data_IF_593523674602
#
_entry.id   IF_593523674602
#
_cell.length_a   1.000
_cell.length_b   1.000
_cell.length_c   1.000
_cell.angle_alpha   90.00
_cell.angle_beta   90.00
_cell.angle_gamma   90.00
#
_symmetry.space_group_name_H-M   'P 1'
#
loop_
_entity.id
_entity.type
_entity.pdbx_description
1 polymer ?
#
# COMPACT_ATOMS: atom_id res chain seq x y z
N UNK A 1 -8.76 -10.77 13.50
CA UNK A 1 -9.50 -9.16 12.32
C UNK A 1 -8.44 -8.18 12.22
N UNK A 2 -7.97 -7.61 11.39
CA UNK A 2 -6.80 -6.54 11.38
C UNK A 2 -7.49 -4.82 11.06
N UNK A 3 -7.91 -5.27 10.26
CA UNK A 3 -9.07 -3.92 9.89
C UNK A 3 -10.42 -4.12 9.89
N UNK A 4 -11.15 -3.30 10.21
CA UNK A 4 -12.52 -3.21 10.13
C UNK A 4 -13.36 -1.80 9.80
N UNK A 5 -13.77 -1.61 8.75
CA UNK A 5 -14.51 -0.38 8.20
C UNK A 5 -16.19 -0.61 8.26
N UNK A 6 -16.80 0.29 8.96
CA UNK A 6 -18.29 -0.17 8.80
C UNK A 6 -18.83 1.62 8.44
N UNK A 7 -19.85 1.32 7.13
CA UNK A 7 -20.55 2.30 6.49
C UNK A 7 -19.34 3.64 6.25
N UNK A 8 -18.44 3.26 5.22
CA UNK A 8 -17.58 4.09 4.96
C UNK A 8 -18.02 4.90 3.69
N UNK A 9 -18.37 6.42 3.99
CA UNK A 9 -18.69 7.60 2.61
C UNK A 9 -17.82 8.84 2.58
N UNK A 10 -17.95 9.10 1.42
CA UNK A 10 -16.95 10.11 0.80
C UNK A 10 -17.81 10.70 -0.04
N UNK A 11 -17.37 12.13 -0.06
CA UNK A 11 -18.17 13.10 -1.03
C UNK A 11 -17.16 14.01 -1.42
N UNK A 12 -17.16 14.06 -2.85
CA UNK A 12 -16.34 15.27 -3.12
C UNK A 12 -17.56 16.29 -4.04
N UNK A 13 -17.00 17.85 -3.76
CA UNK A 13 -17.52 18.92 -4.60
C UNK A 13 -16.82 18.88 -5.86
N UNK A 14 -17.55 19.39 -6.86
CA UNK A 14 -17.38 19.05 -8.32
C UNK A 14 -18.09 20.50 -8.16
N UNK A 15 -17.38 21.45 -8.47
CA UNK A 15 -18.00 23.03 -9.07
C UNK A 15 -19.07 22.68 -7.83
N UNK A 16 -20.97 23.37 -8.43
CA UNK A 16 -21.80 23.44 -7.62
C UNK A 16 -22.43 21.80 -7.07
N UNK A 17 -21.77 20.88 -7.79
CA UNK A 17 -22.33 19.71 -7.74
C UNK A 17 -21.75 18.95 -6.33
N UNK A 18 -21.91 18.02 -6.12
CA UNK A 18 -21.93 16.82 -5.15
C UNK A 18 -21.90 15.72 -5.85
N UNK A 19 -20.62 14.91 -5.49
CA UNK A 19 -20.35 13.65 -6.27
C UNK A 19 -19.95 12.83 -4.97
N UNK A 20 -20.92 11.55 -4.61
CA UNK A 20 -21.03 10.57 -3.67
C UNK A 20 -19.77 9.17 -4.31
N UNK A 21 -18.90 9.38 -3.77
CA UNK A 21 -17.72 8.35 -4.25
C UNK A 21 -17.91 6.92 -3.51
N UNK A 22 -18.06 6.97 -2.50
CA UNK A 22 -18.27 5.86 -1.42
C UNK A 22 -19.14 6.08 -1.10
N UNK A 23 -20.41 4.50 -1.12
CA UNK A 23 -21.70 5.06 -0.56
C UNK A 23 -22.16 4.18 0.48
N UNK A 24 -20.85 4.05 1.64
CA UNK A 24 -21.54 2.81 2.89
C UNK A 24 -20.54 1.82 2.26
N UNK A 25 -19.49 1.51 2.34
CA UNK A 25 -18.60 0.72 2.36
C UNK A 25 -18.44 0.36 4.08
N UNK A 26 -18.70 -1.03 4.09
CA UNK A 26 -18.11 -1.96 5.40
C UNK A 26 -17.54 -3.12 4.67
N UNK A 27 -16.29 -3.33 5.36
CA UNK A 27 -15.33 -4.68 5.15
C UNK A 27 -14.54 -4.97 6.43
N UNK A 28 -14.72 -6.68 7.00
CA UNK A 28 -13.84 -6.89 7.29
C UNK A 28 -12.42 -7.67 6.70
N UNK A 29 -11.13 -7.48 7.50
CA UNK A 29 -10.05 -8.12 6.61
C UNK A 29 -9.31 -8.87 7.33
N UNK A 30 -8.58 -10.11 8.00
CA UNK A 30 -7.90 -10.59 8.83
C UNK A 30 -6.57 -10.33 8.21
N UNK A 31 -5.71 -10.75 10.18
CA UNK A 31 -4.56 -10.51 10.15
C UNK A 31 -3.72 -11.68 8.55
N UNK A 32 -3.03 -10.91 8.15
CA UNK A 32 -1.89 -11.91 7.32
C UNK A 32 -2.77 -11.92 5.83
N UNK A 33 -3.84 -11.75 5.49
CA UNK A 33 -5.15 -11.97 4.86
C UNK A 33 -4.47 -11.15 3.55
N UNK A 34 -4.19 -11.58 2.10
CA UNK A 34 -3.95 -11.05 0.63
C UNK A 34 -5.22 -10.91 0.33
N UNK A 35 -6.06 -9.50 0.58
CA UNK A 35 -7.19 -8.87 0.09
C UNK A 35 -6.85 -8.35 -1.92
N UNK A 36 -7.64 -8.04 -2.27
CA UNK A 36 -8.09 -7.95 -3.84
C UNK A 36 -9.37 -7.06 -3.85
N UNK A 37 -8.97 -5.75 -3.75
CA UNK A 37 -10.25 -5.21 -4.25
C UNK A 37 -10.21 -4.92 -6.03
N UNK A 38 -10.85 -5.10 -6.78
CA UNK A 38 -10.98 -4.90 -8.60
C UNK A 38 -12.24 -4.29 -8.13
N UNK A 39 -12.52 -3.34 -9.67
CA UNK A 39 -13.09 -2.82 -10.08
C UNK A 39 -12.77 -1.81 -11.01
N UNK A 40 -13.88 -1.23 -11.97
CA UNK A 40 -13.35 -0.51 -12.83
C UNK A 40 -12.69 0.84 -12.65
N UNK A 41 -11.91 1.38 -13.78
CA UNK A 41 -11.71 2.92 -13.79
C UNK A 41 -12.54 3.72 -12.99
N UNK A 42 -12.56 4.91 -11.74
CA UNK A 42 -13.76 5.53 -11.27
C UNK A 42 -14.80 4.71 -10.06
N UNK A 43 -14.54 3.62 -9.81
CA UNK A 43 -15.37 2.50 -8.73
C UNK A 43 -14.90 3.39 -7.42
N UNK A 44 -13.87 4.15 -7.75
CA UNK A 44 -13.67 4.37 -5.68
C UNK A 44 -12.81 3.85 -5.29
N UNK A 45 -12.13 2.69 -5.72
CA UNK A 45 -10.63 1.76 -5.37
C UNK A 45 -9.93 2.77 -4.26
N UNK A 46 -8.87 3.62 -5.04
CA UNK A 46 -8.01 4.54 -4.50
C UNK A 46 -8.49 5.31 -3.62
N UNK A 47 -9.66 5.85 -3.63
CA UNK A 47 -10.24 6.47 -2.78
C UNK A 47 -10.40 6.15 -0.98
N UNK A 48 -11.22 4.95 -1.21
CA UNK A 48 -11.45 3.97 -0.53
C UNK A 48 -10.17 3.45 0.11
N UNK A 49 -8.53 3.40 -0.05
CA UNK A 49 -6.90 2.78 0.09
C UNK A 49 -6.99 4.09 0.70
N UNK A 50 -6.70 5.10 0.15
CA UNK A 50 -6.69 6.41 0.45
C UNK A 50 -7.00 6.60 2.24
N UNK A 51 -8.55 6.07 2.24
CA UNK A 51 -8.93 6.70 3.17
C UNK A 51 -8.47 5.84 4.49
N UNK A 52 -8.08 4.01 3.85
CA UNK A 52 -7.86 3.20 4.49
C UNK A 52 -6.59 3.70 5.37
N UNK A 53 -5.86 4.43 4.56
CA UNK A 53 -4.25 4.93 4.66
C UNK A 53 -4.15 5.81 5.49
N UNK A 54 -5.38 6.45 5.82
CA UNK A 54 -5.66 7.37 6.38
C UNK A 54 -4.92 9.16 6.16
N UNK A 55 -4.28 8.65 4.98
CA UNK A 55 -4.12 10.09 3.85
C UNK A 55 -4.99 10.58 3.44
N UNK A 56 -6.62 10.44 3.66
CA UNK A 56 -7.81 10.76 2.92
C UNK A 56 -9.15 10.68 4.68
N UNK A 57 -9.70 11.56 5.06
CA UNK A 57 -10.85 11.64 6.22
C UNK A 57 -11.79 11.10 5.20
N UNK A 58 -12.92 10.14 5.63
CA UNK A 58 -13.87 9.63 5.36
C UNK A 58 -14.59 10.90 5.78
N UNK A 59 -15.98 11.13 5.34
CA UNK A 59 -17.23 11.70 5.85
C UNK A 59 -17.83 11.32 6.49
N UNK A 60 -18.39 9.95 6.80
CA UNK A 60 -18.96 8.96 7.36
C UNK A 60 -18.53 7.58 7.96
N UNK A 61 -18.86 7.33 9.04
CA UNK A 61 -18.19 6.16 9.38
C UNK A 61 -16.98 5.52 10.42
N UNK A 62 -16.82 4.69 10.28
CA UNK A 62 -15.61 4.03 11.58
C UNK A 62 -14.63 3.08 11.06
N UNK A 63 -13.34 3.21 11.27
CA UNK A 63 -12.09 3.00 10.70
C UNK A 63 -11.15 2.24 12.18
N UNK A 64 -11.31 0.58 12.03
CA UNK A 64 -10.61 0.30 13.01
C UNK A 64 -9.36 -0.60 12.49
N UNK A 65 -8.28 -0.46 12.54
CA UNK A 65 -6.80 -0.77 12.12
C UNK A 65 -6.08 -1.02 13.35
N UNK A 66 -5.53 -2.67 13.41
CA UNK A 66 -4.59 -2.89 14.60
C UNK A 66 -5.28 -2.60 15.98
N UNK A 67 -6.53 -2.64 15.91
CA UNK A 67 -7.22 -2.36 17.29
C UNK A 67 -7.48 -0.58 17.84
N UNK A 68 -6.66 0.17 16.54
CA UNK A 68 -6.52 1.85 16.87
C UNK A 68 -8.12 2.18 15.76
N UNK A 69 -8.75 3.29 16.23
CA UNK A 69 -10.02 3.97 15.60
C UNK A 69 -8.89 5.18 14.71
N UNK A 70 -8.80 5.59 13.80
CA UNK A 70 -8.14 6.53 12.84
C UNK A 70 -8.66 7.43 12.52
N UNK A 71 -10.23 7.25 12.31
CA UNK A 71 -11.26 8.60 11.91
C UNK A 71 -11.11 9.57 12.73
N UNK A 72 -10.75 9.34 13.89
CA UNK A 72 -10.98 10.32 14.93
C UNK A 72 -9.46 10.98 15.18
N UNK A 73 -8.25 10.33 14.71
CA UNK A 73 -6.90 10.93 14.57
C UNK A 73 -6.93 12.24 13.80
N UNK A 74 -6.12 12.82 14.58
CA UNK A 74 -5.56 14.46 13.91
C UNK A 74 -4.20 14.20 13.04
N UNK A 75 -4.15 15.17 12.18
CA UNK A 75 -2.77 14.65 11.30
C UNK A 75 -1.78 13.85 11.58
N UNK A 76 -1.18 14.71 12.92
CA UNK A 76 0.09 14.45 13.53
C UNK A 76 0.52 12.91 14.25
N UNK A 77 -1.30 12.22 14.81
CA UNK A 77 -1.32 11.10 14.94
C UNK A 77 -1.21 9.90 14.33
N UNK A 78 -1.91 10.40 12.91
CA UNK A 78 -2.12 9.57 11.88
C UNK A 78 -0.49 9.44 11.09
N UNK A 79 0.08 10.59 11.20
CA UNK A 79 1.28 10.17 10.81
C UNK A 79 2.19 9.44 11.16
N UNK A 80 2.34 9.23 12.50
CA UNK A 80 2.54 8.66 13.59
C UNK A 80 2.04 7.42 13.26
N UNK A 81 0.75 7.12 13.50
CA UNK A 81 -0.15 5.61 13.06
C UNK A 81 0.29 4.98 11.85
N UNK A 82 0.99 5.97 10.74
CA UNK A 82 1.09 5.45 9.71
C UNK A 82 2.38 4.74 9.42
N UNK A 83 3.17 5.19 9.95
CA UNK A 83 4.89 5.12 10.11
C UNK A 83 5.03 3.92 10.73
N UNK A 84 4.12 3.78 11.89
CA UNK A 84 4.31 2.35 13.13
C UNK A 84 3.80 1.06 12.57
N UNK A 85 2.30 1.03 11.80
CA UNK A 85 1.49 0.44 11.12
C UNK A 85 1.18 -0.16 9.60
N UNK A 86 2.23 0.98 9.10
CA UNK A 86 1.31 0.93 7.17
C UNK A 86 2.62 1.14 7.09
N UNK A 87 2.78 0.38 5.20
CA UNK A 87 3.49 0.61 4.39
C UNK A 87 2.87 1.08 3.02
N UNK A 88 2.88 1.28 1.94
CA UNK A 88 2.37 2.21 0.59
C UNK A 88 2.98 1.48 -0.65
N UNK A 89 2.36 0.74 -0.86
CA UNK A 89 3.09 0.58 -2.51
C UNK A 89 2.11 1.20 -3.85
N UNK A 90 2.71 2.17 -4.90
CA UNK A 90 1.84 3.14 -5.63
C UNK A 90 2.20 2.66 -6.98
N UNK A 91 1.61 2.51 -8.08
CA UNK A 91 1.65 2.37 -9.34
C UNK A 91 2.82 3.45 -9.55
N UNK A 92 3.26 4.52 -9.53
CA UNK A 92 3.70 4.89 -9.90
C UNK A 92 5.35 5.17 -8.97
N UNK A 93 5.17 4.01 -8.25
CA UNK A 93 6.71 4.06 -7.17
C UNK A 93 6.77 4.71 -6.48
N UNK A 94 6.77 6.03 -6.80
CA UNK A 94 6.81 7.16 -5.84
C UNK A 94 8.19 7.15 -5.22
N UNK A 95 9.21 6.66 -6.04
CA UNK A 95 11.00 6.94 -5.79
C UNK A 95 10.88 8.66 -4.94
N UNK A 96 12.10 8.76 -4.47
CA UNK A 96 12.83 10.21 -4.54
C UNK A 96 13.88 9.75 -6.14
N UNK A 97 13.86 10.56 -7.03
CA UNK A 97 14.86 10.41 -7.65
C UNK A 97 16.15 10.97 -8.02
N UNK A 98 16.53 11.56 -6.53
CA UNK A 98 17.76 12.08 -6.31
C UNK A 98 18.65 11.49 -5.39
N UNK A 99 17.84 10.20 -4.70
CA UNK A 99 18.50 8.97 -3.64
C UNK A 99 18.31 7.98 -4.64
N UNK A 100 19.53 6.87 -3.91
CA UNK A 100 20.00 5.90 -4.60
C UNK A 100 18.68 4.30 -4.11
N UNK A 101 18.78 3.66 -4.43
CA UNK A 101 18.13 2.66 -4.02
C UNK A 101 17.89 2.37 -2.56
N UNK A 102 19.39 2.32 -1.78
CA UNK A 102 19.40 2.07 -0.81
C UNK A 102 18.73 3.31 0.09
N UNK A 103 19.36 4.35 -0.06
CA UNK A 103 18.20 6.11 0.61
C UNK A 103 16.95 5.82 0.28
N UNK A 104 16.58 5.42 -0.78
CA UNK A 104 14.85 5.69 -0.77
C UNK A 104 14.91 4.21 0.02
N UNK A 105 15.06 3.34 0.51
CA UNK A 105 14.33 1.85 1.40
C UNK A 105 14.33 2.46 2.93
N UNK A 106 16.04 3.08 3.03
CA UNK A 106 16.15 3.63 4.36
C UNK A 106 14.85 4.91 5.05
N UNK A 107 15.20 5.92 4.10
CA UNK A 107 14.32 6.63 4.77
C UNK A 107 12.89 6.85 5.79
N UNK A 108 12.07 5.40 5.36
CA UNK A 108 11.03 5.72 7.16
C UNK A 108 11.74 5.36 8.16
N UNK A 109 13.20 4.98 8.02
CA UNK A 109 13.62 4.31 8.75
C UNK A 109 14.53 5.76 9.84
N UNK A 110 14.92 6.52 8.87
CA UNK A 110 15.25 7.80 9.39
C UNK A 110 14.39 8.55 10.18
N UNK A 111 12.56 8.50 9.64
CA UNK A 111 11.88 9.09 10.39
C UNK A 111 10.92 8.48 11.85
N UNK A 112 11.75 7.22 12.03
CA UNK A 112 11.74 6.48 13.14
C UNK A 112 12.57 6.71 14.38
N UNK A 113 13.68 7.09 13.58
CA UNK A 113 15.16 7.71 14.98
C UNK A 113 15.79 6.59 14.67
N UNK A 114 16.25 5.28 13.60
CA UNK A 114 16.71 4.89 13.50
C UNK A 114 18.30 4.82 13.53
N UNK A 115 19.48 4.25 13.88
CA UNK A 115 20.49 4.90 14.22
C UNK A 115 21.23 4.62 12.93
N UNK A 116 21.97 5.26 12.14
CA UNK A 116 22.35 5.32 10.79
C UNK A 116 23.14 4.14 10.48
N UNK A 117 23.73 3.60 11.25
CA UNK A 117 24.47 2.44 11.05
C UNK A 117 23.23 0.98 10.43
N UNK A 118 22.35 0.83 11.70
CA UNK A 118 21.20 0.33 11.64
C UNK A 118 20.71 0.01 10.45
N UNK A 119 20.11 1.34 9.85
CA UNK A 119 18.75 1.63 9.23
C UNK A 119 19.68 1.21 7.26
N UNK A 120 21.26 1.76 7.57
CA UNK A 120 21.85 0.78 6.33
C UNK A 120 21.47 -0.54 6.38
N UNK A 121 21.89 -1.07 7.14
CA UNK A 121 22.00 -3.10 7.25
C UNK A 121 20.42 -3.25 7.19
N UNK A 122 19.36 -2.86 7.76
CA UNK A 122 18.42 -3.31 7.06
C UNK A 122 18.00 -3.03 5.98
N UNK A 123 18.40 -1.77 5.56
CA UNK A 123 17.79 -1.45 4.23
C UNK A 123 18.63 -2.29 3.05
N UNK A 124 19.58 -3.08 3.29
CA UNK A 124 21.02 -4.15 2.34
C UNK A 124 20.06 -4.99 2.68
N UNK A 125 19.61 -5.91 3.63
CA UNK A 125 18.94 -7.05 3.96
C UNK A 125 17.48 -7.08 3.27
N UNK A 126 16.76 -5.75 3.04
CA UNK A 126 15.55 -5.46 2.57
C UNK A 126 15.63 -5.64 0.92
N UNK A 127 16.91 -4.97 0.59
CA UNK A 127 17.11 -4.70 -1.07
C UNK A 127 17.24 -6.41 -1.45
N UNK A 128 18.46 -6.82 -0.68
CA UNK A 128 18.56 -8.40 -1.28
C UNK A 128 17.22 -9.34 -1.12
N UNK A 129 16.35 -9.63 -0.18
CA UNK A 129 15.34 -9.95 -0.32
C UNK A 129 14.24 -9.81 -1.32
N UNK A 130 14.57 -8.36 -1.85
CA UNK A 130 13.17 -7.64 -3.38
C UNK A 130 14.22 -7.92 -4.27
N UNK A 131 15.86 -8.84 -4.43
CA UNK A 131 16.35 -9.20 -5.41
C UNK A 131 17.17 -8.55 -5.79
N UNK A 132 17.73 -6.93 -5.42
CA UNK A 132 18.34 -6.13 -5.73
C UNK A 132 19.35 -5.48 -5.37
N UNK A 133 20.33 -7.02 -4.71
CA UNK A 133 21.55 -6.97 -3.73
C UNK A 133 22.32 -5.74 -4.38
N UNK A 134 22.71 -6.06 -6.07
CA UNK A 134 23.62 -5.75 -6.86
C UNK A 134 23.41 -4.05 -7.49
N UNK A 135 22.09 -4.03 -6.64
CA UNK A 135 21.48 -2.54 -7.36
C UNK A 135 21.14 -1.02 -6.18
N UNK A 136 21.76 -1.32 -5.05
CA UNK A 136 21.54 -0.81 -4.05
C UNK A 136 22.28 0.65 -4.11
N UNK A 137 22.86 0.72 -5.18
CA UNK A 137 23.78 2.21 -5.22
C UNK A 137 22.71 2.78 -6.38
N UNK A 138 22.25 2.37 -7.49
CA UNK A 138 21.80 2.93 -8.78
C UNK A 138 20.38 3.92 -8.04
N UNK A 139 20.30 5.02 -8.87
CA UNK A 139 19.21 5.93 -8.70
C UNK A 139 17.78 5.29 -9.41
N UNK A 140 16.65 5.70 -9.11
CA UNK A 140 15.75 5.45 -9.93
C UNK A 140 16.09 5.54 -11.44
N UNK A 141 16.28 6.26 -12.00
CA UNK A 141 16.73 6.71 -13.55
C UNK A 141 17.46 5.65 -14.13
N UNK A 142 17.99 4.88 -13.23
CA UNK A 142 18.93 3.48 -13.76
C UNK A 142 18.33 2.07 -13.35
N UNK A 143 16.91 2.11 -13.32
CA UNK A 143 16.72 0.96 -12.78
C UNK A 143 15.43 0.82 -13.67
N UNK A 144 14.68 -0.37 -14.18
CA UNK A 144 14.02 -0.81 -14.38
C UNK A 144 12.54 -0.70 -14.10
N UNK A 145 11.27 -0.55 -14.73
CA UNK A 145 10.19 -0.51 -13.66
C UNK A 145 9.84 -1.13 -12.86
N UNK A 146 10.29 -2.35 -13.08
CA UNK A 146 10.41 -3.56 -12.52
C UNK A 146 11.36 -3.54 -10.77
N UNK A 147 12.25 -2.89 -11.61
CA UNK A 147 13.05 -2.64 -10.20
C UNK A 147 12.87 -1.51 -9.07
N UNK A 148 12.39 -0.61 -10.14
CA UNK A 148 11.95 0.66 -9.13
C UNK A 148 10.57 0.18 -8.47
N UNK A 149 9.61 -0.63 -8.76
CA UNK A 149 8.97 -1.13 -8.27
C UNK A 149 9.45 -1.94 -6.85
N UNK A 150 10.17 -3.03 -7.31
CA UNK A 150 11.04 -4.06 -6.16
C UNK A 150 11.75 -3.22 -5.19
N UNK A 151 12.21 -1.90 -4.97
CA UNK A 151 12.86 -0.58 -4.62
C UNK A 151 11.65 -0.08 -3.38
N UNK A 152 9.97 0.43 -4.07
CA UNK A 152 9.02 0.61 -3.76
C UNK A 152 8.65 -0.58 -3.01
N UNK A 153 8.20 -1.58 -3.07
CA UNK A 153 8.21 -2.66 -2.37
C UNK A 153 9.24 -2.31 -0.52
N UNK A 154 10.08 -2.36 -0.69
CA UNK A 154 11.35 -2.92 0.04
C UNK A 154 11.17 -1.45 1.10
N UNK A 155 10.70 -0.79 0.11
CA UNK A 155 10.44 0.86 1.63
C UNK A 155 9.53 0.43 1.90
N UNK A 156 8.46 -0.07 1.17
CA UNK A 156 6.79 0.34 2.02
C UNK A 156 7.27 -1.10 3.14
N UNK A 157 8.00 -1.57 3.23
CA UNK A 157 8.28 -3.03 4.59
C UNK A 157 9.63 -2.89 5.22
N UNK A 158 9.89 -1.78 4.89
CA UNK A 158 11.21 -1.84 5.89
C UNK A 158 10.87 -1.91 7.45
N UNK A 159 9.84 -0.53 7.90
CA UNK A 159 9.42 -0.68 9.37
C UNK A 159 8.67 -2.02 10.18
N UNK A 160 8.76 -2.66 9.16
CA UNK A 160 7.70 -4.21 9.27
C UNK A 160 6.43 -3.99 9.68
N UNK A 161 5.17 -3.44 8.31
CA UNK A 161 4.18 -2.84 9.08
C UNK A 161 3.34 -3.89 8.82
N UNK A 162 2.24 -4.04 10.04
CA UNK A 162 1.05 -4.83 9.90
C UNK A 162 -0.14 -4.82 8.67
N UNK A 163 -0.13 -3.67 7.90
CA UNK A 163 -0.85 -3.71 6.64
C UNK A 163 0.12 -3.04 5.68
N UNK A 164 -0.21 -3.54 4.24
CA UNK A 164 0.52 -3.07 3.10
C UNK A 164 -0.72 -2.64 2.45
N UNK A 165 -0.91 -1.46 1.96
CA UNK A 165 -1.71 -0.73 1.12
C UNK A 165 -1.23 -0.65 -0.22
N UNK A 166 -1.56 -1.19 -1.34
CA UNK A 166 -1.25 -1.23 -2.79
C UNK A 166 -1.81 -0.54 -3.98
N UNK A 167 -1.77 0.48 -4.98
CA UNK A 167 -2.57 0.72 -5.23
C UNK A 167 -2.02 0.62 -7.07
N UNK A 168 -2.95 0.06 -7.32
CA UNK A 168 -2.33 -0.58 -8.77
C UNK A 168 -0.97 -1.25 -9.25
N UNK A 169 -0.67 -2.08 -7.88
CA UNK A 169 0.96 -1.93 -8.16
C UNK A 169 1.79 -2.73 -9.06
N UNK A 170 1.40 -3.19 -10.05
CA UNK A 170 1.80 -3.98 -11.53
C UNK A 170 1.16 -3.05 -12.93
N UNK A 171 0.55 -2.06 -12.49
CA UNK A 171 -0.38 -1.06 -13.47
C UNK A 171 0.64 -0.43 -14.57
N UNK A 172 1.95 -0.50 -14.43
CA UNK A 172 3.30 0.05 -15.14
C UNK A 172 3.96 -0.72 -15.72
N UNK A 173 3.54 -2.53 -15.65
CA UNK A 173 4.51 -3.11 -16.12
C UNK A 173 4.46 -4.21 -17.40
N UNK A 174 5.19 -4.73 -17.40
CA UNK A 174 4.52 -5.41 -18.32
C UNK A 174 4.21 -7.09 -18.23
N UNK A 175 3.37 -7.68 -18.41
CA UNK A 175 2.73 -8.90 -18.29
C UNK A 175 3.67 -9.62 -17.41
N UNK A 176 5.11 -10.42 -18.07
CA UNK A 176 6.49 -11.12 -17.08
C UNK A 176 6.40 -10.51 -15.94
N UNK A 177 6.94 -9.33 -16.01
CA UNK A 177 7.46 -8.43 -14.85
C UNK A 177 6.01 -8.33 -13.99
N UNK A 178 4.84 -8.20 -13.92
CA UNK A 178 3.47 -8.47 -13.29
C UNK A 178 3.51 -9.58 -12.85
N UNK A 179 3.80 -11.07 -12.73
CA UNK A 179 4.15 -12.13 -12.74
C UNK A 179 5.20 -12.09 -11.42
N UNK A 180 6.19 -11.61 -11.89
CA UNK A 180 7.24 -11.52 -10.77
C UNK A 180 7.01 -10.41 -9.73
N UNK A 181 6.30 -9.82 -9.74
CA UNK A 181 5.87 -8.86 -8.95
C UNK A 181 5.08 -9.38 -8.03
N UNK A 182 3.95 -9.75 -8.60
CA UNK A 182 2.70 -10.55 -7.68
C UNK A 182 3.27 -11.75 -6.82
N UNK A 183 4.05 -12.41 -7.23
CA UNK A 183 5.22 -13.45 -7.13
C UNK A 183 5.80 -13.17 -5.78
N UNK A 184 6.40 -11.99 -5.30
CA UNK A 184 7.57 -11.78 -4.48
C UNK A 184 6.00 -11.07 -3.54
N UNK A 185 5.39 -10.47 -3.58
CA UNK A 185 4.21 -9.77 -3.13
C UNK A 185 3.31 -11.01 -2.26
N UNK A 186 3.45 -12.09 -2.89
CA UNK A 186 3.03 -13.08 -2.25
C UNK A 186 3.45 -13.66 -1.04
N UNK A 187 5.04 -13.85 -1.70
CA UNK A 187 6.09 -14.45 -0.33
C UNK A 187 6.26 -13.37 0.18
N UNK A 188 6.43 -12.06 0.30
CA UNK A 188 6.46 -11.52 1.45
C UNK A 188 5.06 -11.68 2.58
N UNK A 189 4.04 -11.34 1.78
CA UNK A 189 3.05 -11.65 2.56
C UNK A 189 2.80 -12.59 3.63
N UNK A 190 3.06 -14.04 2.84
CA UNK A 190 3.84 -15.47 3.79
C UNK A 190 4.89 -15.09 4.68
N UNK A 191 5.80 -14.93 4.22
CA UNK A 191 6.96 -14.41 5.34
C UNK A 191 7.02 -13.60 6.12
N UNK A 192 6.26 -13.14 6.07
CA UNK A 192 6.34 -10.99 7.06
C UNK A 192 4.92 -11.58 8.24
N UNK A 193 4.08 -12.34 7.34
CA UNK A 193 2.35 -12.42 8.06
C UNK A 193 2.39 -11.24 8.33
N UNK A 194 2.43 -10.43 7.23
CA UNK A 194 1.52 -9.14 6.95
C UNK A 194 0.55 -9.03 5.69
N UNK A 195 -0.66 -8.34 6.45
CA UNK A 195 -1.68 -8.06 5.46
C UNK A 195 -1.49 -7.42 4.19
N UNK A 196 -2.32 -7.63 3.09
CA UNK A 196 -2.15 -6.77 1.97
C UNK A 196 -3.58 -6.45 1.56
N UNK A 197 -3.44 -4.98 1.40
CA UNK A 197 -4.96 -4.19 0.59
C UNK A 197 -4.37 -3.92 -0.85
N UNK A 198 -4.70 -4.60 -1.66
CA UNK A 198 -4.48 -4.15 -3.34
C UNK A 198 -5.71 -3.76 -4.18
N UNK A 199 -5.64 -2.76 -4.77
CA UNK A 199 -6.62 -2.12 -5.66
C UNK A 199 -6.01 -2.23 -6.44
N UNK A 200 -7.20 -3.44 -7.40
CA UNK A 200 -6.54 -3.34 -9.21
C UNK A 200 -7.75 -3.71 -10.24
N UNK A 201 -7.20 -3.06 -11.17
CA UNK A 201 -7.96 -3.45 -12.27
C UNK A 201 -7.59 -5.02 -13.31
N UNK A 202 -6.76 -5.21 -12.56
CA UNK A 202 -5.66 -6.50 -13.45
C UNK A 202 -6.34 -7.78 -12.82
N UNK A 203 -7.00 -8.39 -13.51
CA UNK A 203 -7.36 -10.02 -13.27
C UNK A 203 -6.83 -11.23 -12.48
N UNK A 204 -5.22 -10.97 -13.03
CA UNK A 204 -3.98 -11.55 -12.80
C UNK A 204 -3.99 -11.67 -11.18
N UNK A 205 -3.81 -10.48 -10.53
CA UNK A 205 -4.58 -10.67 -8.91
C UNK A 205 -5.23 -12.07 -8.40
N UNK A 206 -6.13 -12.29 -9.24
CA UNK A 206 -7.04 -13.38 -8.40
C UNK A 206 -5.98 -14.41 -8.12
N UNK A 207 -5.13 -15.36 -8.68
CA UNK A 207 -4.49 -16.14 -8.79
C UNK A 207 -3.77 -16.18 -7.35
N UNK A 208 -3.16 -14.99 -7.04
CA UNK A 208 -2.43 -14.68 -5.62
C UNK A 208 -3.49 -14.16 -4.36
N UNK A 209 -4.49 -13.39 -4.69
CA UNK A 209 -5.76 -13.01 -3.81
C UNK A 209 -6.13 -14.44 -2.76
N UNK A 210 -6.42 -14.51 -1.67
CA UNK A 210 -6.85 -15.27 -0.82
C UNK A 210 -8.24 -15.22 -0.44
N UNK A 211 -8.62 -13.49 -0.92
CA UNK A 211 -10.10 -13.18 -1.07
C UNK A 211 -10.11 -12.24 -1.78
N UNK A 212 -11.03 -12.12 -3.11
CA UNK A 212 -11.18 -10.91 -3.74
C UNK A 212 -12.57 -10.54 -3.96
N UNK A 213 -12.89 -9.19 -3.55
CA UNK A 213 -13.89 -7.99 -3.15
C UNK A 213 -14.29 -7.30 -5.24
N UNK A 214 -15.56 -7.23 -5.52
CA UNK A 214 -15.52 -6.57 -5.86
C UNK A 214 -16.04 -4.85 -5.83
N UNK A 215 -15.57 -4.16 -6.62
CA UNK A 215 -15.84 -2.44 -5.83
C UNK A 215 -16.45 -2.42 -7.32
N UNK A 216 -17.94 -1.81 -7.49
CA UNK A 216 -18.86 -1.18 -8.21
C UNK A 216 -19.59 0.67 -7.81
N UNK A 217 -19.34 1.44 -8.65
CA UNK A 217 -20.40 2.93 -8.17
C UNK A 217 -19.75 2.91 -7.07
N UNK A 218 -18.84 2.95 -5.92
CA UNK A 218 -18.83 2.74 -4.45
C UNK A 218 -19.09 2.07 -3.49
N UNK A 219 -19.79 0.89 -4.14
CA UNK A 219 -20.10 0.27 -3.16
C UNK A 219 -19.05 -1.30 -3.57
N UNK A 220 -19.29 -2.11 -2.39
CA UNK A 220 -19.19 -3.72 -2.76
C UNK A 220 -20.01 -4.52 -3.14
N UNK A 221 -19.30 -5.51 -3.65
CA UNK A 221 -20.33 -6.29 -4.42
C UNK A 221 -19.43 -7.80 -4.19
#
# INVERSE_FOLDING_TARGET
MIIQCKDIKKTFKVGDTSVEILKGISLEINKGEFTAIIGESGSGKSTFLNILGGIMPCDEGEIVINEHHIEGLNENELALFRRENMGFIFQSYNLMPQLTALENVEMPLIFSGVSKKERIERAKSMLEKVGLADRMNHKPSELSGGQQQRVSIARALINNPSVILADEPTGNLDSKTTIEILDLLKDLNKNFNTTFVVVTHSQVVYEYADRVIKMEDGLLC
#
